data_IF_359536454420
#
_entry.id   IF_359536454420
#
_cell.length_a   1.000
_cell.length_b   1.000
_cell.length_c   1.000
_cell.angle_alpha   90.00
_cell.angle_beta   90.00
_cell.angle_gamma   90.00
#
_symmetry.space_group_name_H-M   'P 1'
#
loop_
_entity.id
_entity.type
_entity.pdbx_description
1 polymer ?
#
# COMPACT_ATOMS: atom_id res chain seq x y z
N UNK A 1 15.93 -16.37 3.72
CA UNK A 1 15.52 -15.50 4.61
C UNK A 1 14.18 -14.95 3.15
N UNK A 2 13.48 -15.92 2.53
CA UNK A 2 12.02 -16.39 2.11
C UNK A 2 12.12 -17.66 2.09
N UNK A 3 11.12 -18.29 2.44
CA UNK A 3 10.84 -19.88 2.42
C UNK A 3 11.03 -20.98 1.23
N UNK A 4 10.21 -21.78 1.23
CA UNK A 4 10.04 -22.63 -0.26
C UNK A 4 9.73 -21.64 -0.94
N UNK A 5 10.12 -21.55 -2.27
CA UNK A 5 9.22 -20.71 -3.50
C UNK A 5 7.83 -20.68 -2.98
N UNK A 6 7.04 -19.77 -2.86
CA UNK A 6 5.69 -19.47 -3.04
C UNK A 6 5.35 -19.20 -1.57
N UNK A 7 6.12 -19.14 -0.49
CA UNK A 7 6.29 -19.10 1.31
C UNK A 7 5.83 -17.51 1.34
N UNK A 8 5.45 -17.02 1.24
CA UNK A 8 4.83 -15.73 1.48
C UNK A 8 4.27 -15.24 3.02
N UNK A 9 4.44 -16.60 4.11
CA UNK A 9 4.31 -16.49 5.40
C UNK A 9 4.86 -15.16 5.88
N UNK A 10 6.34 -14.72 5.65
CA UNK A 10 6.65 -13.71 6.21
C UNK A 10 6.47 -12.43 5.24
N UNK A 11 5.99 -12.18 4.19
CA UNK A 11 5.59 -11.12 3.36
C UNK A 11 4.77 -10.21 4.02
N UNK A 12 5.23 -8.88 4.00
CA UNK A 12 4.74 -7.70 4.62
C UNK A 12 4.93 -6.88 4.20
N UNK A 13 3.05 -6.25 3.43
CA UNK A 13 3.36 -5.32 2.46
C UNK A 13 2.78 -3.81 3.27
N UNK A 14 3.26 -3.15 3.18
CA UNK A 14 3.22 -2.07 3.75
C UNK A 14 2.95 -0.25 2.22
N UNK A 15 2.24 0.61 2.61
CA UNK A 15 1.93 1.82 1.87
C UNK A 15 3.04 3.24 2.17
N UNK A 16 4.25 3.26 1.77
CA UNK A 16 5.11 4.12 2.11
C UNK A 16 4.97 5.26 1.51
N UNK A 17 5.05 6.45 2.11
CA UNK A 17 5.22 8.09 1.31
C UNK A 17 6.51 8.46 1.02
N UNK A 18 6.79 9.17 -0.05
CA UNK A 18 8.17 10.26 -0.31
C UNK A 18 7.55 11.17 -1.26
N UNK A 19 8.10 12.46 -0.75
CA UNK A 19 7.55 13.84 -1.63
C UNK A 19 9.42 13.82 -2.05
N UNK A 20 8.71 14.55 -3.01
CA UNK A 20 10.35 15.91 -3.36
C UNK A 20 9.63 17.29 -4.28
N UNK A 21 10.17 17.92 -3.80
CA UNK A 21 9.92 19.36 -4.03
C UNK A 21 10.30 20.12 -5.53
N UNK A 22 11.70 19.31 -6.24
CA UNK A 22 11.95 19.40 -7.48
C UNK A 22 11.85 18.00 -8.41
N UNK A 23 11.16 17.02 -7.85
CA UNK A 23 11.34 15.83 -9.15
C UNK A 23 12.48 15.12 -9.33
N UNK A 24 13.65 14.75 -8.45
CA UNK A 24 14.87 14.62 -8.72
C UNK A 24 15.24 13.89 -7.50
N UNK A 25 15.28 14.63 -6.18
CA UNK A 25 15.29 14.28 -4.91
C UNK A 25 13.78 14.25 -4.03
N UNK A 26 14.28 12.73 -3.17
CA UNK A 26 12.94 12.10 -2.73
C UNK A 26 13.38 12.22 -1.53
N UNK A 27 12.52 12.67 -0.31
CA UNK A 27 12.63 12.09 1.37
C UNK A 27 11.61 11.36 1.41
N UNK A 28 12.19 9.94 1.87
CA UNK A 28 10.84 9.10 2.66
C UNK A 28 10.46 9.30 3.70
N UNK A 29 9.54 9.30 4.06
CA UNK A 29 8.37 9.94 5.51
C UNK A 29 8.19 8.21 5.44
N UNK A 30 8.41 6.91 5.22
CA UNK A 30 8.22 5.80 5.84
C UNK A 30 6.59 5.33 5.65
N UNK A 31 6.36 4.38 6.05
CA UNK A 31 4.77 3.68 6.10
C UNK A 31 3.87 4.57 6.61
N UNK A 32 3.14 4.89 6.09
CA UNK A 32 1.71 6.26 6.21
C UNK A 32 0.17 4.93 6.03
N UNK A 33 0.25 3.74 5.65
CA UNK A 33 -1.12 2.75 5.76
C UNK A 33 -0.40 1.52 5.93
N UNK A 34 -0.66 0.55 7.11
CA UNK A 34 -0.42 -0.96 7.12
C UNK A 34 -1.68 -1.66 7.04
N UNK A 35 -1.53 -2.95 6.36
CA UNK A 35 -2.69 -3.87 5.74
C UNK A 35 -3.39 -4.02 7.12
N UNK A 36 -4.63 -4.51 7.06
CA UNK A 36 -5.23 -4.77 8.12
C UNK A 36 -4.93 -5.85 8.68
N UNK A 37 -5.48 -6.79 9.79
CA UNK A 37 -4.60 -8.17 10.68
C UNK A 37 -4.96 -8.99 9.31
N UNK A 38 -4.44 -10.04 9.34
CA UNK A 38 -4.26 -10.97 8.53
C UNK A 38 -4.52 -10.92 7.03
N UNK A 39 -4.12 -10.15 6.29
CA UNK A 39 -3.75 -9.43 5.23
C UNK A 39 -2.23 -9.09 4.84
N UNK A 40 -1.99 -10.25 3.93
CA UNK A 40 -0.20 -9.75 3.93
C UNK A 40 -0.08 -8.98 2.47
N UNK A 41 -0.88 -9.44 1.41
CA UNK A 41 -0.98 -8.92 0.16
C UNK A 41 -1.63 -7.61 -0.27
N UNK A 42 -1.09 -6.21 0.55
CA UNK A 42 -1.88 -5.35 -0.12
C UNK A 42 -0.36 -4.21 -0.34
N UNK A 43 -1.17 -3.86 -1.63
CA UNK A 43 0.05 -3.41 -2.51
C UNK A 43 -0.57 -2.55 -3.89
N UNK A 44 0.20 -1.77 -4.65
CA UNK A 44 0.16 -0.82 -5.69
C UNK A 44 -0.51 -0.33 -5.39
N UNK A 45 -0.60 1.13 -4.79
CA UNK A 45 -1.40 2.24 -4.23
C UNK A 45 -1.19 3.26 -5.36
N UNK A 46 -2.87 3.45 -5.83
CA UNK A 46 -3.24 4.52 -7.15
C UNK A 46 -3.66 5.51 -6.27
N UNK A 47 -3.34 6.92 -5.81
CA UNK A 47 -3.83 7.72 -5.36
C UNK A 47 -4.15 9.12 -6.19
N UNK A 48 -5.47 9.72 -6.02
CA UNK A 48 -5.98 11.10 -7.09
C UNK A 48 -6.53 11.82 -5.99
N UNK A 49 -7.06 12.83 -6.85
CA UNK A 49 -8.02 13.95 -5.92
C UNK A 49 -9.34 14.28 -6.43
N UNK A 50 -10.29 14.05 -6.05
CA UNK A 50 -11.57 13.83 -6.56
C UNK A 50 -12.34 14.92 -5.22
N UNK A 51 -13.53 16.20 -5.33
CA UNK A 51 -14.44 16.83 -4.53
C UNK A 51 -13.29 17.02 -3.01
N UNK A 52 -12.40 17.88 -3.53
CA UNK A 52 -11.42 18.16 -2.78
C UNK A 52 -10.52 17.22 -1.68
N UNK A 53 -11.15 15.51 -1.76
CA UNK A 53 -10.39 15.23 -1.09
C UNK A 53 -9.34 13.97 -1.57
N UNK A 54 -7.98 13.37 -0.98
CA UNK A 54 -7.29 12.65 -1.67
C UNK A 54 -8.07 11.08 -1.61
N UNK A 55 -7.98 10.43 -2.40
CA UNK A 55 -8.40 8.88 -2.59
C UNK A 55 -7.34 8.12 -2.97
N UNK A 56 -7.30 6.99 -2.73
CA UNK A 56 -6.54 5.87 -2.91
C UNK A 56 -6.96 4.30 -2.87
N UNK A 57 -7.32 4.01 -3.88
CA UNK A 57 -7.30 2.18 -4.33
C UNK A 57 -5.52 1.71 -4.20
N UNK A 58 -5.76 0.19 -3.34
CA UNK A 58 -5.22 -0.56 -2.90
C UNK A 58 -5.30 -1.62 -3.15
N UNK A 59 -4.44 -2.85 -3.91
CA UNK A 59 -4.75 -3.85 -4.49
C UNK A 59 -5.18 -4.73 -2.69
N UNK A 60 -5.59 -5.84 -2.52
CA UNK A 60 -5.53 -6.51 -1.30
C UNK A 60 -5.78 -8.10 -1.62
N UNK A 61 -5.40 -9.17 -0.86
CA UNK A 61 -6.06 -10.21 -0.53
C UNK A 61 -6.07 -10.56 0.59
N UNK A 62 -7.47 -11.39 0.78
CA UNK A 62 -8.55 -12.28 2.03
C UNK A 62 -8.89 -13.12 1.80
N UNK A 63 -8.39 -14.32 2.31
CA UNK A 63 -8.79 -15.57 2.25
C UNK A 63 -8.70 -16.22 1.32
N UNK A 64 -8.11 -16.25 0.29
CA UNK A 64 -7.62 -16.68 -0.93
C UNK A 64 -8.13 -16.03 -1.90
N UNK A 65 -9.24 -14.65 -1.94
CA UNK A 65 -9.79 -13.79 -2.81
C UNK A 65 -8.89 -12.80 -2.74
N UNK A 66 -9.11 -12.23 -4.22
CA UNK A 66 -8.92 -10.84 -4.76
C UNK A 66 -9.44 -9.71 -4.67
N UNK A 67 -9.00 -8.31 -4.25
CA UNK A 67 -10.20 -7.60 -3.59
C UNK A 67 -8.85 -5.90 -4.20
N UNK A 68 -10.37 -4.81 -4.04
CA UNK A 68 -9.67 -3.41 -4.19
C UNK A 68 -10.16 -2.89 -2.55
N UNK A 69 -9.36 -2.41 -1.98
CA UNK A 69 -9.72 -1.49 -1.23
C UNK A 69 -9.46 0.08 -1.33
N UNK A 70 -10.64 0.81 -0.55
CA UNK A 70 -10.46 2.23 -1.23
C UNK A 70 -10.49 2.86 0.38
N UNK A 71 -9.72 3.83 0.29
CA UNK A 71 -8.89 4.93 1.63
C UNK A 71 -9.44 6.28 1.09
N UNK A 72 -9.60 7.10 1.88
CA UNK A 72 -9.64 8.59 2.11
C UNK A 72 -9.19 9.43 2.76
N UNK A 73 -8.62 10.59 2.25
CA UNK A 73 -7.83 11.88 3.39
C UNK A 73 -8.45 12.78 2.86
N UNK A 74 -8.41 13.83 4.40
CA UNK A 74 -8.52 15.20 4.21
C UNK A 74 -7.47 16.23 3.88
#
# INVERSE_FOLDING_TARGET
WLGEPGDDSQVREVQCLATSEDGIRFVKHGPVLAPPDGIQHFRDPKVWRENGEWWMVVGAKENGLGQVRLYHSA
#
